data_IF_204155182296
#
_entry.id   IF_204155182296
#
_cell.length_a   1.000
_cell.length_b   1.000
_cell.length_c   1.000
_cell.angle_alpha   90.00
_cell.angle_beta   90.00
_cell.angle_gamma   90.00
#
_symmetry.space_group_name_H-M   'P 1'
#
loop_
_entity.id
_entity.type
_entity.pdbx_description
1 polymer ?
#
# COMPACT_ATOMS: atom_id res chain seq x y z
N UNK A 1 5.27 -17.83 22.59
CA UNK A 1 4.93 -17.00 21.48
C UNK A 1 4.98 -15.75 21.96
N UNK A 2 4.78 -14.27 20.41
CA UNK A 2 4.37 -13.13 20.36
C UNK A 2 5.16 -12.10 19.81
N UNK A 3 6.59 -12.34 19.78
CA UNK A 3 7.89 -11.07 19.23
C UNK A 3 7.44 -10.90 17.47
N UNK A 4 7.13 -11.89 16.66
CA UNK A 4 6.97 -12.07 15.39
C UNK A 4 5.31 -11.37 15.19
N UNK A 5 4.55 -12.06 15.26
CA UNK A 5 3.33 -11.03 14.70
C UNK A 5 2.88 -9.93 15.33
N UNK A 6 3.50 -9.34 16.35
CA UNK A 6 3.26 -8.04 17.30
C UNK A 6 3.92 -7.28 16.73
N UNK A 7 5.41 -7.83 15.72
CA UNK A 7 6.53 -6.83 14.90
C UNK A 7 5.99 -6.58 13.90
N UNK A 8 5.09 -7.34 12.89
CA UNK A 8 4.50 -7.57 11.62
C UNK A 8 2.62 -6.82 11.70
N UNK A 9 2.25 -6.64 12.99
CA UNK A 9 1.13 -5.91 13.15
C UNK A 9 1.80 -4.26 13.32
N UNK A 10 2.80 -4.26 14.11
CA UNK A 10 3.25 -2.65 14.16
C UNK A 10 3.61 -2.32 12.61
N UNK A 11 5.10 -3.58 12.36
CA UNK A 11 5.18 -2.80 10.48
C UNK A 11 4.30 -2.41 9.96
N UNK A 12 3.27 -3.22 9.87
CA UNK A 12 2.04 -3.22 8.52
C UNK A 12 1.10 -1.71 9.04
N UNK A 13 0.80 -1.59 10.15
CA UNK A 13 0.04 -0.33 10.50
C UNK A 13 0.65 0.99 10.69
N UNK A 14 2.34 0.46 10.52
CA UNK A 14 2.88 1.75 10.42
C UNK A 14 3.10 2.19 8.49
N UNK A 15 3.20 0.91 8.12
CA UNK A 15 3.82 1.11 6.35
C UNK A 15 2.21 1.83 6.32
N UNK A 16 0.68 1.16 6.15
CA UNK A 16 -0.23 1.36 5.57
C UNK A 16 -0.72 2.58 6.37
N UNK A 17 -0.88 3.31 7.46
CA UNK A 17 -0.83 4.42 7.90
C UNK A 17 -0.73 5.76 7.40
N UNK A 18 0.99 5.44 7.33
CA UNK A 18 1.73 6.09 7.11
C UNK A 18 1.77 6.46 5.46
N UNK A 19 1.82 5.38 4.76
CA UNK A 19 1.05 5.77 3.59
C UNK A 19 0.29 5.93 3.13
N UNK A 20 -0.78 5.74 3.62
CA UNK A 20 -2.73 7.00 2.85
C UNK A 20 -1.63 8.64 3.46
N UNK A 21 -1.48 8.71 5.05
CA UNK A 21 -1.40 9.74 5.12
C UNK A 21 -0.30 10.66 3.85
N UNK A 22 0.94 9.74 3.66
CA UNK A 22 2.06 10.08 2.55
C UNK A 22 0.97 10.62 1.32
N UNK A 23 0.32 9.70 0.67
CA UNK A 23 -0.32 9.86 -0.63
C UNK A 23 -1.29 10.94 -0.77
N UNK A 24 -1.98 11.37 0.77
CA UNK A 24 -3.29 12.32 0.80
C UNK A 24 -2.43 13.78 0.28
N UNK A 25 -0.98 14.01 1.66
CA UNK A 25 0.05 14.95 1.45
C UNK A 25 0.00 15.11 0.06
N UNK A 26 0.54 13.82 -0.41
CA UNK A 26 1.25 14.35 -1.78
C UNK A 26 0.32 14.69 -3.14
N UNK A 27 -0.97 13.90 -2.79
CA UNK A 27 -1.93 14.18 -3.64
C UNK A 27 -2.60 15.56 -3.74
N UNK A 28 -2.36 16.23 -2.30
CA UNK A 28 -3.08 17.72 -2.12
C UNK A 28 -1.54 18.48 -2.53
N UNK A 29 -0.44 18.47 -2.56
CA UNK A 29 0.52 19.16 -3.56
C UNK A 29 0.74 19.21 -5.08
N UNK A 30 0.15 17.84 -5.48
CA UNK A 30 -0.15 17.64 -6.90
C UNK A 30 -1.20 18.40 -7.34
N UNK A 31 -2.28 18.80 -6.75
CA UNK A 31 -3.03 19.73 -6.82
C UNK A 31 -2.42 20.99 -6.98
N UNK A 32 -1.97 21.09 -5.59
CA UNK A 32 -1.28 22.75 -5.72
C UNK A 32 -0.35 23.18 -7.00
N UNK A 33 0.13 21.67 -7.35
CA UNK A 33 1.26 22.35 -8.52
C UNK A 33 0.78 22.49 -10.29
N UNK A 34 -0.61 21.89 -10.12
CA UNK A 34 -1.79 22.17 -11.20
C UNK A 34 -1.99 23.45 -11.76
N UNK A 35 -1.44 24.17 -12.99
CA UNK A 35 -0.94 22.82 -14.31
C UNK A 35 0.08 23.25 -14.49
N UNK A 36 0.84 23.56 -13.95
CA UNK A 36 2.29 24.13 -14.37
C UNK A 36 3.21 22.85 -14.39
N UNK A 37 3.31 21.83 -13.41
CA UNK A 37 3.92 21.05 -13.36
C UNK A 37 2.87 19.48 -13.68
N UNK A 38 2.10 19.16 -13.34
CA UNK A 38 1.55 18.22 -12.88
C UNK A 38 0.06 18.33 -13.91
N UNK A 39 -0.19 17.43 -15.52
CA UNK A 39 -1.61 17.61 -15.78
C UNK A 39 -2.72 17.17 -14.69
N UNK A 40 -3.68 17.63 -14.58
CA UNK A 40 -5.23 17.80 -14.48
C UNK A 40 -5.36 16.13 -13.88
N UNK A 41 -5.29 15.43 -15.59
CA UNK A 41 -5.56 13.92 -15.08
C UNK A 41 -4.77 13.36 -14.39
N UNK A 42 -3.20 13.45 -14.15
CA UNK A 42 -2.85 12.97 -12.82
C UNK A 42 -3.25 13.28 -11.34
N UNK A 43 -3.47 14.63 -11.46
CA UNK A 43 -3.90 14.55 -9.67
C UNK A 43 -5.28 13.48 -9.56
N UNK A 44 -6.27 13.61 -10.54
CA UNK A 44 -7.28 12.76 -10.59
C UNK A 44 -7.10 11.63 -10.35
N UNK A 45 -6.40 11.02 -11.21
CA UNK A 45 -5.55 9.59 -11.00
C UNK A 45 -4.93 9.38 -9.41
N UNK A 46 -4.12 9.88 -8.96
CA UNK A 46 -3.94 10.23 -7.75
C UNK A 46 -4.58 10.16 -6.42
N UNK A 47 -5.75 10.89 -6.24
CA UNK A 47 -6.85 11.05 -5.89
C UNK A 47 -8.13 9.50 -5.46
N UNK A 48 -8.18 9.21 -7.05
CA UNK A 48 -8.56 8.21 -6.76
C UNK A 48 -8.10 6.68 -6.28
N UNK A 49 -6.82 6.53 -6.43
CA UNK A 49 -6.11 5.73 -5.78
C UNK A 49 -6.13 5.83 -4.50
N UNK A 50 -5.35 7.18 -3.70
CA UNK A 50 -5.47 7.67 -2.38
C UNK A 50 -6.50 7.25 -1.99
N UNK A 51 -8.24 7.42 -2.35
CA UNK A 51 -9.45 7.24 -1.68
C UNK A 51 -9.51 5.47 -2.08
N UNK A 52 -9.65 5.08 -3.17
CA UNK A 52 -9.11 3.35 -2.69
C UNK A 52 -8.56 3.03 -1.57
N UNK A 53 -7.15 3.31 -1.44
CA UNK A 53 -7.00 3.01 0.06
C UNK A 53 -6.61 3.40 1.13
N UNK A 54 -7.34 4.76 1.02
CA UNK A 54 -8.35 4.87 2.33
C UNK A 54 -9.63 3.75 2.84
N UNK A 55 -10.16 3.87 1.63
CA UNK A 55 -11.24 2.65 2.09
C UNK A 55 -10.60 1.34 2.34
N UNK A 56 -9.77 0.78 1.92
CA UNK A 56 -9.13 -0.57 2.17
C UNK A 56 -8.27 -0.51 3.76
N UNK A 57 -7.59 0.58 4.04
CA UNK A 57 -7.06 0.63 5.61
C UNK A 57 -8.23 0.94 6.29
N UNK A 58 -9.90 2.09 6.11
CA UNK A 58 -10.62 1.51 6.86
C UNK A 58 -11.27 -0.15 6.92
N UNK A 59 -11.34 -0.65 5.85
CA UNK A 59 -12.10 -1.56 5.78
C UNK A 59 -10.71 -2.86 6.68
N UNK A 60 -9.59 -2.80 6.70
CA UNK A 60 -8.48 -2.99 7.56
C UNK A 60 -8.78 -2.94 9.02
N UNK A 61 -8.56 -1.92 9.24
CA UNK A 61 -9.13 -1.69 10.90
C UNK A 61 -9.83 -2.06 11.50
N UNK A 62 -11.33 -2.58 10.62
CA UNK A 62 -12.41 -2.74 11.13
C UNK A 62 -12.50 -4.12 11.22
N UNK A 63 -12.12 -4.72 10.01
CA UNK A 63 -12.50 -6.39 9.82
C UNK A 63 -11.81 -6.99 10.54
N UNK A 64 -10.58 -6.93 10.43
CA UNK A 64 -9.40 -7.70 11.32
C UNK A 64 -9.96 -8.01 12.93
N UNK A 65 -10.22 -6.33 13.70
CA UNK A 65 -10.37 -6.66 15.08
C UNK A 65 -11.93 -7.57 15.16
N UNK A 66 -12.93 -7.01 14.46
CA UNK A 66 -13.96 -8.17 14.42
C UNK A 66 -13.95 -9.67 14.36
N UNK A 67 -12.58 -9.58 13.40
CA UNK A 67 -12.64 -11.18 12.98
C UNK A 67 -12.13 -11.87 14.52
N UNK A 68 -11.16 -11.04 14.65
CA UNK A 68 -10.07 -11.91 16.16
C UNK A 68 -10.68 -12.00 17.10
N UNK A 69 -11.94 -11.61 17.16
CA UNK A 69 -13.21 -10.91 18.66
C UNK A 69 -13.33 -12.07 17.88
N UNK A 70 -14.52 -12.62 16.81
CA UNK A 70 -15.15 -13.20 16.65
C UNK A 70 -14.77 -14.61 16.94
N UNK A 71 -13.25 -14.95 16.21
CA UNK A 71 -12.53 -16.26 16.43
C UNK A 71 -12.34 -16.51 17.61
N UNK A 72 -11.94 -15.52 18.52
CA UNK A 72 -10.78 -16.18 20.00
C UNK A 72 -12.52 -16.36 21.34
N UNK A 73 -13.96 -15.80 20.69
CA UNK A 73 -15.06 -16.01 21.69
C UNK A 73 -15.45 -17.21 20.75
N UNK A 74 -15.30 -17.85 19.93
CA UNK A 74 -15.82 -19.49 19.34
C UNK A 74 -14.78 -20.58 19.73
N UNK A 75 -15.87 -21.52 20.15
CA UNK A 75 -14.82 -23.08 20.39
C UNK A 75 -14.53 -23.41 19.01
N UNK A 76 -13.37 -23.70 19.21
CA UNK A 76 -12.41 -24.09 18.00
C UNK A 76 -12.97 -25.57 18.44
N UNK A 77 -13.38 -25.97 16.88
CA UNK A 77 -13.21 -27.61 16.53
C UNK A 77 -12.21 -28.27 15.98
N UNK A 78 -11.52 -29.44 16.30
CA UNK A 78 -10.70 -30.02 15.21
C UNK A 78 -11.45 -30.47 13.88
N UNK A 79 -10.70 -29.82 13.01
CA UNK A 79 -10.95 -30.17 11.97
C UNK A 79 -11.23 -31.82 11.96
N UNK A 80 -12.18 -32.86 11.31
CA UNK A 80 -11.82 -33.89 11.54
C UNK A 80 -11.63 -34.51 9.33
N UNK A 81 -11.03 -33.58 8.87
CA UNK A 81 -10.59 -34.15 7.58
C UNK A 81 -11.37 -34.14 6.48
N UNK A 82 -12.85 -33.73 6.88
CA UNK A 82 -13.99 -34.49 5.88
C UNK A 82 -14.41 -33.12 5.27
N UNK A 83 -14.28 -33.12 3.48
CA UNK A 83 -14.20 -32.42 2.63
C UNK A 83 -15.34 -31.32 2.99
N UNK A 84 -14.85 -29.80 2.78
CA UNK A 84 -15.67 -28.68 3.46
C UNK A 84 -16.87 -28.91 2.80
N UNK A 85 -18.10 -28.89 3.53
CA UNK A 85 -19.83 -29.10 3.02
C UNK A 85 -20.16 -28.29 1.61
N UNK A 86 -20.70 -28.54 0.54
CA UNK A 86 -20.73 -28.04 -0.18
C UNK A 86 -21.87 -26.38 -0.34
N UNK A 87 -22.77 -26.33 0.35
CA UNK A 87 -23.22 -25.54 0.79
C UNK A 87 -22.56 -24.16 1.21
N UNK A 88 -21.33 -24.38 1.57
CA UNK A 88 -20.08 -23.11 2.04
C UNK A 88 -19.30 -22.79 0.83
N UNK A 89 -19.34 -23.66 -0.02
CA UNK A 89 -18.14 -23.35 -1.05
C UNK A 89 -19.15 -22.56 -2.35
N UNK A 90 -20.29 -21.99 -1.84
CA UNK A 90 -21.44 -21.21 -2.60
C UNK A 90 -21.36 -19.90 -2.19
N UNK A 91 -20.30 -19.92 -1.14
CA UNK A 91 -20.79 -18.30 -0.50
C UNK A 91 -20.31 -17.35 -1.02
N UNK A 92 -19.94 -15.52 -0.93
CA UNK A 92 -19.76 -14.39 -1.63
C UNK A 92 -18.54 -14.60 -1.11
N UNK A 93 -17.69 -15.42 -0.28
CA UNK A 93 -16.40 -15.35 -0.03
C UNK A 93 -15.80 -16.55 -0.67
N UNK A 94 -15.83 -17.91 -1.59
CA UNK A 94 -15.27 -18.53 -2.69
C UNK A 94 -15.27 -17.97 -3.90
N UNK A 95 -16.43 -16.44 -3.85
CA UNK A 95 -16.12 -15.49 -5.45
C UNK A 95 -14.90 -14.28 -4.72
N UNK A 96 -15.26 -14.05 -3.91
CA UNK A 96 -14.04 -12.91 -3.91
C UNK A 96 -13.07 -13.66 -3.81
N UNK A 97 -12.45 -14.75 -3.27
CA UNK A 97 -10.74 -15.28 -3.58
C UNK A 97 -10.80 -16.29 -5.08
N UNK A 98 -11.78 -15.82 -6.01
CA UNK A 98 -11.88 -16.45 -6.90
C UNK A 98 -11.13 -15.50 -8.51
N UNK A 99 -10.06 -14.66 -8.08
CA UNK A 99 -9.34 -14.90 -9.13
C UNK A 99 -8.00 -15.90 -9.43
N UNK A 100 -8.00 -16.58 -7.96
CA UNK A 100 -7.10 -17.92 -8.33
C UNK A 100 -7.80 -18.80 -7.36
N UNK A 101 -9.17 -18.79 -6.78
CA UNK A 101 -8.95 -19.69 -5.78
C UNK A 101 -9.70 -20.73 -5.87
N UNK A 102 -10.79 -20.98 -7.11
CA UNK A 102 -11.85 -22.36 -7.53
C UNK A 102 -10.59 -23.60 -7.72
N UNK A 103 -9.71 -23.60 -8.46
CA UNK A 103 -8.34 -24.39 -8.42
C UNK A 103 -7.70 -24.58 -7.34
N UNK A 104 -7.71 -23.94 -6.46
CA UNK A 104 -6.65 -23.90 -5.28
C UNK A 104 -7.78 -24.71 -4.02
N UNK A 105 -9.32 -24.06 -3.88
CA UNK A 105 -10.45 -24.80 -2.99
C UNK A 105 -10.23 -26.35 -3.90
N UNK A 106 -10.47 -26.24 -4.77
CA UNK A 106 -10.91 -27.41 -5.63
C UNK A 106 -9.54 -28.54 -5.42
N UNK A 107 -8.16 -28.01 -5.68
CA UNK A 107 -7.31 -28.62 -5.30
C UNK A 107 -7.25 -29.23 -4.03
N UNK A 108 -7.27 -28.07 -2.90
CA UNK A 108 -7.04 -28.28 -1.29
C UNK A 108 -7.98 -29.38 -0.82
N UNK A 109 -9.69 -29.38 -1.46
CA UNK A 109 -10.65 -30.39 -1.36
C UNK A 109 -10.41 -31.39 -1.85
N UNK A 110 -9.83 -31.95 -2.51
CA UNK A 110 -8.98 -33.01 -3.57
C UNK A 110 -8.71 -34.54 -2.66
N UNK A 111 -7.94 -33.64 -1.26
CA UNK A 111 -7.59 -35.03 -0.63
C UNK A 111 -7.87 -34.98 1.25
N UNK A 112 -7.69 -35.80 1.49
CA UNK A 112 -7.99 -35.88 3.14
C UNK A 112 -6.44 -35.53 3.70
N UNK A 113 -6.39 -34.31 4.39
CA UNK A 113 -5.18 -33.64 5.49
C UNK A 113 -5.35 -33.93 6.67
N UNK A 114 -4.49 -33.87 7.33
CA UNK A 114 -4.25 -34.10 8.72
C UNK A 114 -4.05 -32.58 8.85
N UNK A 115 -4.75 -31.96 10.12
CA UNK A 115 -4.18 -30.57 10.33
C UNK A 115 -3.67 -30.67 11.95
N UNK A 116 -3.00 -29.99 12.43
CA UNK A 116 -2.50 -29.95 13.69
C UNK A 116 -3.82 -28.65 14.28
N UNK A 117 -4.02 -28.97 15.37
CA UNK A 117 -4.93 -28.12 16.06
C UNK A 117 -4.32 -26.70 16.79
N UNK A 118 -5.16 -26.04 16.21
CA UNK A 118 -4.81 -24.27 16.24
C UNK A 118 -4.96 -23.81 14.73
N UNK A 119 -5.03 -24.42 13.79
CA UNK A 119 -5.15 -24.13 12.23
C UNK A 119 -6.30 -23.87 11.78
N UNK A 120 -6.01 -22.12 11.38
CA UNK A 120 -7.58 -21.26 10.76
C UNK A 120 -8.59 -22.00 9.93
N UNK A 121 -9.79 -22.51 10.10
CA UNK A 121 -10.46 -23.28 8.75
C UNK A 121 -11.63 -22.07 8.43
N UNK A 122 -11.68 -22.51 7.11
CA UNK A 122 -13.35 -21.75 7.19
C UNK A 122 -14.95 -22.19 7.70
N UNK A 123 -14.93 -23.18 8.51
CA UNK A 123 -16.07 -23.24 9.25
C UNK A 123 -16.23 -22.30 10.54
N UNK A 124 -14.58 -22.02 11.00
CA UNK A 124 -14.37 -21.43 12.55
C UNK A 124 -15.25 -20.29 12.05
N UNK A 125 -15.56 -19.47 13.10
CA UNK A 125 -16.18 -18.09 13.13
C UNK A 125 -15.40 -16.97 13.01
N UNK A 126 -15.93 -15.41 11.85
CA UNK A 126 -14.71 -15.02 12.11
C UNK A 126 -13.72 -14.99 10.96
N UNK A 127 -13.22 -15.82 10.31
CA UNK A 127 -12.91 -16.67 9.16
C UNK A 127 -13.21 -16.33 8.20
N UNK A 128 -13.99 -15.56 7.42
CA UNK A 128 -14.48 -14.60 6.19
C UNK A 128 -14.50 -13.31 6.60
N UNK A 129 -14.35 -12.76 7.88
CA UNK A 129 -14.05 -11.18 7.92
C UNK A 129 -12.40 -11.12 8.01
N UNK A 130 -11.60 -12.50 8.26
CA UNK A 130 -10.09 -12.61 8.05
C UNK A 130 -9.66 -12.17 6.34
N UNK A 131 -10.76 -13.19 5.39
CA UNK A 131 -10.25 -13.49 4.00
C UNK A 131 -10.76 -11.91 3.43
N UNK A 132 -12.05 -11.18 3.94
CA UNK A 132 -11.93 -10.12 3.25
C UNK A 132 -10.80 -9.14 3.77
N UNK A 133 -10.50 -8.68 5.21
CA UNK A 133 -9.51 -8.07 5.33
C UNK A 133 -8.20 -8.55 4.85
N UNK A 134 -7.73 -9.86 4.33
CA UNK A 134 -6.56 -9.82 3.65
C UNK A 134 -6.95 -9.26 2.60
N UNK A 135 -7.81 -9.36 1.37
CA UNK A 135 -8.30 -9.02 0.38
C UNK A 135 -7.89 -7.88 0.43
N UNK A 136 -8.44 -6.88 1.23
CA UNK A 136 -8.51 -5.59 1.10
C UNK A 136 -6.65 -5.02 1.76
N UNK A 137 -6.30 -5.42 2.64
CA UNK A 137 -4.10 -5.58 2.73
C UNK A 137 -3.96 -5.82 1.23
N UNK A 138 -4.21 -6.56 0.81
CA UNK A 138 -3.26 -7.19 -1.04
C UNK A 138 -3.83 -5.70 -1.68
N UNK A 139 -5.28 -5.47 -1.82
CA UNK A 139 -5.65 -4.28 -2.71
C UNK A 139 -4.91 -3.55 -2.15
N UNK A 140 -4.64 -2.68 -0.62
CA UNK A 140 -4.11 -1.38 -0.66
C UNK A 140 -3.05 -1.67 -0.97
N UNK A 141 -2.25 -2.64 -0.99
CA UNK A 141 -0.71 -2.99 -1.42
C UNK A 141 -0.34 -2.72 -2.44
N UNK A 142 -1.61 -3.33 -3.56
CA UNK A 142 -1.30 -2.61 -5.16
C UNK A 142 -1.87 -1.24 -5.48
N UNK A 143 -2.43 -0.57 -4.54
CA UNK A 143 -2.92 0.35 -5.13
C UNK A 143 -1.43 0.85 -4.83
N UNK A 144 -1.12 1.02 -3.75
CA UNK A 144 0.24 2.05 -3.32
C UNK A 144 1.11 1.84 -4.15
N UNK A 145 1.64 0.09 -4.25
CA UNK A 145 2.30 0.17 -5.91
C UNK A 145 2.30 1.08 -7.08
N UNK A 146 0.92 0.90 -7.57
CA UNK A 146 0.52 1.80 -8.58
C UNK A 146 0.23 3.14 -8.23
N UNK A 147 0.13 3.81 -7.23
CA UNK A 147 0.39 5.22 -6.85
C UNK A 147 1.69 5.78 -7.14
N UNK A 148 3.32 4.84 -6.80
CA UNK A 148 4.33 4.97 -7.13
C UNK A 148 4.50 5.38 -8.70
N UNK A 149 3.73 4.32 -9.38
CA UNK A 149 4.15 4.15 -10.83
C UNK A 149 3.44 5.76 -11.02
N UNK A 150 2.47 6.26 -11.07
CA UNK A 150 2.31 7.76 -11.30
C UNK A 150 3.44 8.78 -11.28
N UNK A 151 4.42 8.48 -9.96
CA UNK A 151 5.57 9.27 -10.25
C UNK A 151 6.78 9.25 -11.52
N UNK A 152 6.70 8.34 -12.31
CA UNK A 152 7.23 7.88 -13.49
C UNK A 152 7.66 9.03 -14.33
N UNK A 153 6.41 9.37 -14.34
CA UNK A 153 6.08 10.34 -15.48
C UNK A 153 6.34 11.84 -15.07
N UNK A 154 7.23 12.16 -14.01
CA UNK A 154 7.25 13.40 -13.30
C UNK A 154 8.81 13.54 -13.05
N UNK A 155 9.50 12.49 -12.57
CA UNK A 155 11.14 12.03 -12.53
C UNK A 155 11.67 12.06 -14.27
N UNK A 156 10.47 11.72 -14.81
CA UNK A 156 11.26 11.65 -16.42
C UNK A 156 11.20 13.49 -16.89
N UNK A 157 10.74 14.70 -16.08
CA UNK A 157 10.97 15.51 -16.58
C UNK A 157 12.03 16.38 -15.54
N UNK A 158 12.38 16.49 -14.21
CA UNK A 158 13.16 16.80 -13.81
C UNK A 158 15.25 17.21 -14.37
N UNK A 159 14.90 18.21 -15.28
CA UNK A 159 16.39 18.35 -15.72
C UNK A 159 17.28 19.60 -14.91
N UNK A 160 18.16 18.94 -13.74
CA UNK A 160 18.96 19.52 -13.39
C UNK A 160 19.92 20.57 -13.88
N UNK A 161 19.89 21.82 -14.18
CA UNK A 161 20.85 22.68 -14.77
C UNK A 161 22.23 23.03 -13.79
N UNK A 162 22.75 22.30 -13.29
CA UNK A 162 23.73 23.40 -12.60
C UNK A 162 24.64 23.93 -13.64
N UNK A 163 24.50 25.56 -13.52
CA UNK A 163 25.67 26.15 -14.18
C UNK A 163 26.96 26.07 -12.86
N UNK A 164 27.69 26.05 -13.04
CA UNK A 164 28.93 25.75 -12.12
C UNK A 164 29.80 26.70 -12.65
N UNK A 165 29.94 28.30 -11.75
CA UNK A 165 31.24 29.25 -11.69
C UNK A 165 32.07 29.07 -10.88
N UNK A 166 33.63 28.68 -11.94
CA UNK A 166 34.57 29.20 -10.93
C UNK A 166 34.51 31.13 -10.59
N UNK A 167 34.57 30.82 -9.04
CA UNK A 167 34.51 31.98 -8.46
C UNK A 167 35.69 32.91 -8.23
N UNK A 168 36.98 32.15 -8.51
CA UNK A 168 38.94 32.19 -8.65
C UNK A 168 39.21 30.75 -9.53
N UNK A 169 40.30 31.52 -10.10
CA UNK A 169 41.19 30.68 -11.25
C UNK A 169 42.02 29.79 -10.05
N UNK A 170 42.78 30.73 -8.86
CA UNK A 170 43.61 30.44 -8.52
C UNK A 170 43.56 30.53 -6.83
N UNK A 171 43.83 29.75 -6.00
CA UNK A 171 43.37 29.60 -4.14
C UNK A 171 43.62 30.69 -3.29
N UNK A 172 45.11 31.85 -4.35
CA UNK A 172 45.32 33.24 -3.42
C UNK A 172 44.76 34.23 -3.36
N UNK A 173 44.02 34.21 -4.89
CA UNK A 173 43.23 35.13 -5.67
C UNK A 173 41.74 35.49 -4.61
N UNK A 174 41.64 36.80 -4.55
CA UNK A 174 40.10 37.12 -3.69
C UNK A 174 38.99 37.04 -5.09
N UNK A 175 37.88 36.15 -4.75
CA UNK A 175 36.97 36.49 -5.41
C UNK A 175 36.39 37.81 -6.09
N UNK A 176 36.40 37.87 -7.41
CA UNK A 176 36.24 39.23 -8.23
C UNK A 176 34.59 39.28 -7.53
N UNK A 177 33.93 40.88 -7.11
CA UNK A 177 32.33 41.23 -7.16
C UNK A 177 31.91 40.95 -8.04
N UNK A 178 31.91 40.94 -9.01
CA UNK A 178 31.22 40.20 -9.99
C UNK A 178 31.03 39.10 -10.46
N UNK A 179 32.00 38.18 -9.71
CA UNK A 179 31.75 36.60 -10.03
C UNK A 179 31.31 35.84 -8.97
N UNK A 180 30.84 37.02 -7.45
CA UNK A 180 30.23 36.67 -6.25
C UNK A 180 28.96 37.00 -6.41
N UNK A 181 28.50 38.27 -6.81
CA UNK A 181 27.20 38.93 -7.76
C UNK A 181 26.89 37.95 -8.60
N UNK A 182 27.10 37.31 -9.48
CA UNK A 182 26.47 36.37 -10.55
C UNK A 182 26.20 35.31 -9.66
N UNK A 183 27.07 35.07 -9.24
CA UNK A 183 26.86 33.11 -8.64
C UNK A 183 25.78 33.25 -7.04
N UNK A 184 25.78 34.79 -6.75
CA UNK A 184 24.75 34.84 -5.86
C UNK A 184 23.21 35.16 -6.20
N UNK A 185 23.38 35.74 -7.49
CA UNK A 185 22.09 36.04 -8.22
C UNK A 185 21.37 34.96 -8.40
N UNK A 186 20.11 33.82 -7.69
CA UNK A 186 19.31 32.94 -7.55
C UNK A 186 18.46 33.51 -9.03
N UNK A 187 19.07 33.09 -9.99
CA UNK A 187 18.16 33.45 -11.55
C UNK A 187 17.01 32.20 -11.15
N UNK A 188 14.86 32.80 -11.48
CA UNK A 188 14.42 32.03 -10.95
C UNK A 188 13.96 30.89 -12.04
N UNK A 189 13.95 29.16 -11.30
CA UNK A 189 14.06 28.24 -12.35
C UNK A 189 12.60 28.46 -12.40
N UNK A 190 12.52 29.40 -13.37
CA UNK A 190 11.52 29.33 -14.65
C UNK A 190 11.55 30.86 -15.23
N UNK A 191 11.94 30.48 -16.62
CA UNK A 191 11.59 31.43 -18.04
C UNK A 191 9.88 30.69 -18.61
#
# INVERSE_FOLDING_TARGET
MTSEATAHSIGANVLFLGGVIYASLQTGLSYKMSPYYNGTKICHIRLTITILSAISLIALLVLMPIAMYQWSTSSHGYWTGRKMPYDKTNSFITAIVLALGPLAIQAWSSAPHYHWTGRKVPEDKGFDLMVASSVAEWTMAIMFLAYYFTFIREFQKVCVHLRVQLLVQHFDEEPPESNVSVATERTPIVM
#
